data_IF_945811567408
#
_entry.id   IF_945811567408
#
_cell.length_a   1.000
_cell.length_b   1.000
_cell.length_c   1.000
_cell.angle_alpha   90.00
_cell.angle_beta   90.00
_cell.angle_gamma   90.00
#
_symmetry.space_group_name_H-M   'P 1'
#
loop_
_entity.id
_entity.type
_entity.pdbx_description
1 polymer ?
#
# COMPACT_ATOMS: atom_id res chain seq x y z
N UNK A 1 22.85 17.29 -6.17
CA UNK A 1 22.62 17.84 -7.31
C UNK A 1 22.69 16.74 -8.35
N UNK A 2 21.01 16.95 -8.93
CA UNK A 2 20.81 15.57 -10.01
C UNK A 2 21.49 16.68 -11.47
N UNK A 3 22.18 15.78 -12.57
CA UNK A 3 22.76 16.35 -13.54
C UNK A 3 22.25 17.18 -13.84
N UNK A 4 21.83 17.92 -14.69
CA UNK A 4 21.24 19.32 -16.04
C UNK A 4 20.76 18.46 -17.05
N UNK A 5 19.77 18.73 -17.36
CA UNK A 5 18.95 18.67 -18.64
C UNK A 5 17.75 17.95 -18.78
N UNK A 6 16.69 17.42 -17.50
CA UNK A 6 15.60 16.24 -17.54
C UNK A 6 15.30 17.15 -16.81
N UNK A 7 14.05 18.07 -17.84
CA UNK A 7 12.67 18.14 -16.52
C UNK A 7 11.68 17.28 -16.15
N UNK A 8 12.26 17.23 -14.58
CA UNK A 8 10.95 16.21 -14.24
C UNK A 8 9.37 16.87 -13.94
N UNK A 9 9.20 18.01 -13.90
CA UNK A 9 7.90 18.68 -13.12
C UNK A 9 7.36 18.14 -14.24
N UNK A 10 7.25 17.57 -15.24
CA UNK A 10 6.30 16.49 -16.49
C UNK A 10 6.11 15.70 -16.04
N UNK A 11 6.39 14.99 -14.81
CA UNK A 11 6.08 13.79 -14.24
C UNK A 11 4.51 13.52 -13.20
N UNK A 12 4.85 14.99 -12.63
CA UNK A 12 3.69 15.99 -11.95
C UNK A 12 2.53 15.02 -12.51
N UNK A 13 1.22 14.63 -12.36
CA UNK A 13 0.46 14.24 -12.80
C UNK A 13 -0.41 15.78 -13.22
N UNK A 14 -0.97 16.67 -12.69
CA UNK A 14 -1.01 17.71 -12.43
C UNK A 14 -0.41 18.50 -13.30
N UNK A 15 0.50 18.60 -14.06
CA UNK A 15 1.21 19.10 -15.50
C UNK A 15 0.46 19.52 -16.30
N UNK A 16 0.27 20.62 -16.82
CA UNK A 16 -0.45 21.03 -18.09
C UNK A 16 0.69 21.65 -19.06
N UNK A 17 1.35 21.04 -19.99
CA UNK A 17 2.32 21.53 -21.56
C UNK A 17 1.99 22.58 -21.89
N UNK A 18 3.02 23.52 -21.94
CA UNK A 18 2.53 24.45 -23.25
C UNK A 18 3.33 23.55 -24.60
N UNK A 19 2.02 23.72 -25.15
CA UNK A 19 2.51 22.35 -26.39
C UNK A 19 3.30 23.42 -27.27
N UNK A 20 3.44 24.35 -27.44
CA UNK A 20 4.21 25.33 -28.20
C UNK A 20 5.81 25.40 -27.60
N UNK A 21 6.31 25.21 -26.24
CA UNK A 21 7.40 25.22 -25.34
C UNK A 21 8.13 24.07 -25.08
N UNK A 22 6.87 22.80 -24.77
CA UNK A 22 7.13 21.77 -23.87
C UNK A 22 6.98 20.43 -24.60
N UNK A 23 7.12 20.64 -25.71
CA UNK A 23 6.54 19.69 -27.08
C UNK A 23 8.05 18.19 -26.75
N UNK A 24 9.42 18.38 -25.74
CA UNK A 24 10.04 17.33 -25.06
C UNK A 24 9.47 16.67 -23.99
N UNK A 25 8.74 17.22 -23.21
CA UNK A 25 8.03 16.79 -22.28
C UNK A 25 6.91 15.97 -22.11
N UNK A 26 6.46 16.41 -23.72
CA UNK A 26 4.61 15.58 -23.78
C UNK A 26 5.10 13.94 -23.74
N UNK A 27 5.83 13.30 -24.15
CA UNK A 27 6.17 12.23 -24.32
C UNK A 27 6.34 10.89 -22.85
N UNK A 28 6.77 12.06 -22.17
CA UNK A 28 6.63 11.37 -20.92
C UNK A 28 5.43 11.70 -19.53
N UNK A 29 4.68 12.85 -20.13
CA UNK A 29 3.85 12.94 -19.50
C UNK A 29 2.37 12.49 -20.47
N UNK A 30 2.14 11.85 -21.32
CA UNK A 30 1.45 10.94 -22.37
C UNK A 30 1.55 9.62 -21.04
N UNK A 31 3.30 8.94 -21.27
CA UNK A 31 3.46 8.04 -20.80
C UNK A 31 2.96 7.38 -19.11
N UNK A 32 2.70 8.59 -18.26
CA UNK A 32 2.93 8.41 -17.04
C UNK A 32 1.16 8.42 -16.49
N UNK A 33 0.19 9.23 -17.77
CA UNK A 33 -1.19 8.79 -18.04
C UNK A 33 -1.90 7.82 -18.79
N UNK A 34 -0.74 6.88 -19.01
CA UNK A 34 -1.52 6.02 -19.77
C UNK A 34 -0.97 4.83 -19.06
N UNK A 35 -0.03 4.85 -18.33
CA UNK A 35 -0.04 3.81 -17.01
C UNK A 35 -0.62 3.80 -15.32
N UNK A 36 -1.10 2.30 -14.71
CA UNK A 36 -1.87 2.24 -13.88
C UNK A 36 -0.96 2.84 -12.05
N UNK A 37 0.51 2.48 -12.64
CA UNK A 37 1.57 2.77 -11.75
C UNK A 37 2.79 3.29 -12.71
N UNK A 38 3.26 4.08 -11.52
CA UNK A 38 4.46 5.05 -11.94
C UNK A 38 5.54 5.24 -10.92
N UNK A 39 6.23 4.72 -10.80
CA UNK A 39 7.39 4.86 -10.11
C UNK A 39 9.01 5.74 -10.67
N UNK A 40 9.66 6.63 -10.00
CA UNK A 40 10.64 7.01 -9.89
C UNK A 40 11.31 6.95 -8.87
N UNK A 41 12.53 5.85 -8.74
CA UNK A 41 13.39 5.32 -7.88
C UNK A 41 14.91 6.06 -7.63
N UNK A 42 15.77 6.55 -7.16
CA UNK A 42 17.09 7.07 -7.49
C UNK A 42 18.05 5.77 -6.18
N UNK A 43 18.89 4.69 -7.52
CA UNK A 43 19.96 3.53 -7.13
C UNK A 43 20.84 4.49 -6.24
N UNK A 44 21.46 3.04 -5.50
CA UNK A 44 22.86 3.91 -4.61
C UNK A 44 23.87 4.53 -5.88
N UNK A 45 23.72 3.97 -6.97
CA UNK A 45 24.88 4.80 -7.92
C UNK A 45 24.34 6.18 -8.10
N UNK A 46 23.05 6.65 -7.97
CA UNK A 46 22.29 7.85 -8.08
C UNK A 46 21.76 7.73 -9.58
N UNK A 47 21.84 6.61 -10.24
CA UNK A 47 20.91 6.19 -11.30
C UNK A 47 19.12 6.59 -11.45
N UNK A 48 18.58 7.23 -12.07
CA UNK A 48 17.45 7.41 -11.87
C UNK A 48 16.52 5.86 -12.60
N UNK A 49 15.82 5.24 -12.01
CA UNK A 49 14.74 4.03 -12.23
C UNK A 49 13.83 4.75 -13.01
N UNK A 50 13.40 4.60 -13.89
CA UNK A 50 11.62 5.14 -14.57
C UNK A 50 11.01 3.48 -14.74
N UNK A 51 10.09 3.80 -13.49
CA UNK A 51 9.07 2.45 -13.55
C UNK A 51 7.50 2.62 -14.35
N UNK A 52 7.13 2.30 -15.19
CA UNK A 52 5.77 2.23 -15.75
C UNK A 52 5.00 1.03 -15.98
N UNK A 53 4.14 0.69 -15.71
CA UNK A 53 3.17 -0.57 -14.90
C UNK A 53 1.55 -0.53 -15.45
N UNK A 54 1.20 -1.50 -16.15
CA UNK A 54 -0.41 -1.45 -16.22
C UNK A 54 -0.70 -2.63 -16.25
N UNK A 55 -1.86 -2.76 -15.26
CA UNK A 55 -2.40 -4.15 -14.47
C UNK A 55 -3.18 -4.84 -15.57
N UNK A 56 -2.81 -6.19 -15.40
CA UNK A 56 -3.55 -6.41 -16.37
C UNK A 56 -4.88 -6.72 -15.98
N UNK A 57 -5.79 -6.15 -16.69
CA UNK A 57 -7.55 -6.49 -16.42
C UNK A 57 -7.91 -7.97 -16.70
N UNK A 58 -8.71 -8.20 -15.68
CA UNK A 58 -9.22 -9.66 -15.34
C UNK A 58 -11.16 -9.18 -15.58
N UNK A 59 -11.51 -9.29 -16.61
CA UNK A 59 -12.82 -9.08 -16.69
C UNK A 59 -13.81 -9.93 -16.86
N UNK A 60 -13.42 -11.40 -16.97
CA UNK A 60 -14.22 -12.68 -16.89
C UNK A 60 -15.11 -12.73 -15.96
N UNK A 61 -16.39 -12.96 -16.11
CA UNK A 61 -17.77 -13.34 -14.34
C UNK A 61 -16.78 -14.74 -14.15
N UNK A 62 -17.03 -14.32 -12.52
CA UNK A 62 -15.96 -15.64 -11.90
C UNK A 62 -17.32 -16.50 -11.53
N UNK A 63 -17.03 -17.62 -12.19
CA UNK A 63 -18.51 -18.37 -11.32
C UNK A 63 -18.51 -18.99 -9.73
N UNK A 64 -19.78 -19.17 -9.11
CA UNK A 64 -20.44 -19.30 -7.81
C UNK A 64 -19.67 -20.43 -7.32
N UNK A 65 -18.80 -20.73 -6.65
CA UNK A 65 -18.04 -21.88 -5.87
C UNK A 65 -19.21 -22.70 -5.28
N UNK A 66 -19.35 -24.03 -5.52
CA UNK A 66 -20.27 -24.39 -4.66
C UNK A 66 -19.99 -24.61 -3.33
N UNK A 67 -21.04 -24.64 -2.53
CA UNK A 67 -20.78 -25.09 -0.76
C UNK A 67 -19.52 -25.88 -0.44
N UNK A 68 -18.79 -25.68 0.65
CA UNK A 68 -17.85 -26.01 0.81
C UNK A 68 -18.49 -27.98 1.20
N UNK A 69 -18.22 -29.60 1.09
CA UNK A 69 -18.59 -30.11 1.89
C UNK A 69 -18.28 -30.13 2.84
N UNK A 70 -19.01 -31.29 3.80
CA UNK A 70 -18.90 -31.28 5.16
C UNK A 70 -17.27 -32.18 5.38
N UNK A 71 -16.40 -31.49 5.87
CA UNK A 71 -14.94 -32.46 6.07
C UNK A 71 -14.84 -33.10 7.79
N UNK A 72 -13.80 -33.74 7.26
CA UNK A 72 -13.03 -34.41 8.80
C UNK A 72 -11.86 -33.60 9.30
N UNK A 73 -11.21 -33.52 8.23
CA UNK A 73 -10.00 -32.82 9.08
C UNK A 73 -8.93 -31.88 7.87
N UNK A 74 -8.09 -30.78 7.31
CA UNK A 74 -7.39 -30.57 6.67
C UNK A 74 -5.92 -30.62 6.32
N UNK A 75 -5.12 -30.11 6.12
CA UNK A 75 -4.09 -30.22 5.58
C UNK A 75 -3.75 -28.52 5.14
N UNK A 76 -2.68 -28.21 5.57
CA UNK A 76 -1.97 -27.21 4.91
C UNK A 76 -0.84 -27.02 3.55
N UNK A 77 -1.23 -26.90 2.71
CA UNK A 77 -0.50 -26.78 1.20
C UNK A 77 0.19 -25.60 0.78
N UNK A 78 0.95 -25.73 0.18
CA UNK A 78 1.74 -24.70 -0.54
C UNK A 78 0.56 -24.18 -1.71
N UNK A 79 0.38 -22.74 -2.04
CA UNK A 79 -0.48 -22.44 -3.16
C UNK A 79 0.40 -22.79 -4.57
N UNK A 80 -0.02 -23.28 -5.61
CA UNK A 80 -0.32 -23.74 -7.01
C UNK A 80 -0.92 -23.05 -7.59
N UNK A 81 -0.70 -22.35 -9.21
CA UNK A 81 -1.46 -21.49 -9.48
C UNK A 81 -2.99 -21.98 -10.10
N UNK A 82 -2.76 -23.77 -9.98
CA UNK A 82 -4.61 -24.24 -9.96
C UNK A 82 -5.11 -24.32 -8.76
N UNK A 83 -4.90 -24.35 -7.09
CA UNK A 83 -5.42 -24.42 -6.11
C UNK A 83 -5.32 -22.89 -5.90
N UNK A 84 -4.85 -21.96 -6.13
CA UNK A 84 -5.23 -20.36 -5.97
C UNK A 84 -6.31 -20.07 -7.07
N UNK A 85 -6.01 -20.29 -7.93
CA UNK A 85 -7.31 -20.43 -8.85
C UNK A 85 -8.90 -20.89 -8.22
N UNK A 86 -9.05 -21.68 -7.75
CA UNK A 86 -9.72 -22.67 -6.92
C UNK A 86 -10.40 -21.62 -5.66
N UNK A 87 -8.99 -21.63 -5.14
CA UNK A 87 -8.92 -20.18 -3.56
C UNK A 87 -9.81 -19.14 -4.18
N UNK A 88 -9.08 -18.63 -4.93
CA UNK A 88 -10.13 -17.33 -5.76
C UNK A 88 -11.34 -17.34 -5.70
N UNK A 89 -11.95 -18.48 -6.44
CA UNK A 89 -13.43 -18.26 -6.98
C UNK A 89 -13.96 -18.15 -6.04
N UNK A 90 -13.88 -18.96 -4.75
CA UNK A 90 -14.44 -19.50 -3.55
C UNK A 90 -14.21 -17.69 -2.48
N UNK A 91 -12.76 -17.20 -2.70
CA UNK A 91 -12.79 -15.94 -1.89
C UNK A 91 -13.37 -14.85 -2.91
N UNK A 92 -13.58 -14.67 -4.05
CA UNK A 92 -14.42 -13.33 -4.95
C UNK A 92 -15.57 -13.26 -4.50
N UNK A 93 -16.04 -14.32 -3.97
CA UNK A 93 -17.61 -14.33 -3.52
C UNK A 93 -17.47 -14.08 -1.64
N UNK A 94 -16.47 -14.94 -1.37
CA UNK A 94 -17.05 -14.44 0.26
C UNK A 94 -16.05 -13.15 0.67
N UNK A 95 -15.01 -12.55 -0.12
CA UNK A 95 -14.59 -11.13 0.30
C UNK A 95 -15.51 -9.79 -0.20
N UNK A 96 -16.68 -10.37 -0.89
CA UNK A 96 -18.21 -9.20 -1.36
C UNK A 96 -18.35 -8.51 0.07
N UNK A 97 -18.75 -9.49 0.81
CA UNK A 97 -19.10 -8.81 2.06
C UNK A 97 -17.81 -7.63 2.70
N UNK A 98 -16.69 -7.72 2.47
CA UNK A 98 -15.83 -7.36 3.15
C UNK A 98 -14.84 -6.54 2.27
N UNK A 99 -15.00 -6.46 1.22
CA UNK A 99 -14.35 -5.69 0.51
C UNK A 99 -14.96 -5.71 -0.82
N UNK A 100 -15.99 -4.35 -1.41
CA UNK A 100 -16.27 -4.23 -2.79
C UNK A 100 -15.43 -4.30 -4.03
N UNK A 101 -14.37 -4.36 -3.92
CA UNK A 101 -13.44 -4.32 -4.68
C UNK A 101 -13.08 -5.70 -4.44
N UNK A 102 -13.11 -6.83 -5.33
CA UNK A 102 -13.05 -7.78 -5.62
C UNK A 102 -12.10 -8.66 -6.62
N UNK A 103 -11.48 -7.18 -7.84
CA UNK A 103 -10.83 -7.52 -8.55
C UNK A 103 -9.16 -8.56 -8.09
N UNK A 104 -8.53 -7.89 -6.96
CA UNK A 104 -7.30 -7.88 -7.12
C UNK A 104 -7.61 -9.51 -6.19
N UNK A 105 -9.17 -10.31 -6.31
CA UNK A 105 -9.24 -11.53 -5.78
C UNK A 105 -9.28 -12.31 -7.11
N UNK A 106 -9.69 -12.02 -8.03
CA UNK A 106 -9.52 -12.71 -9.57
C UNK A 106 -9.17 -14.00 -9.56
N UNK A 107 -9.42 -14.92 -9.74
CA UNK A 107 -9.09 -15.92 -9.78
C UNK A 107 -7.56 -16.35 -11.04
N UNK A 108 -7.84 -16.11 -12.30
CA UNK A 108 -6.83 -15.94 -13.06
C UNK A 108 -5.23 -14.68 -12.59
N UNK A 109 -5.74 -14.07 -11.50
CA UNK A 109 -4.95 -13.01 -11.23
C UNK A 109 -3.83 -13.75 -9.87
N UNK A 110 -5.02 -13.89 -9.03
CA UNK A 110 -4.26 -15.08 -8.17
C UNK A 110 -3.25 -16.22 -8.93
N UNK A 111 -3.85 -16.99 -9.29
CA UNK A 111 -3.13 -18.16 -10.60
C UNK A 111 -1.68 -17.61 -10.65
N UNK A 112 -2.05 -15.78 -11.51
CA UNK A 112 -0.84 -15.44 -12.24
C UNK A 112 0.28 -15.18 -11.40
N UNK A 113 0.21 -14.42 -10.07
CA UNK A 113 0.87 -13.94 -9.16
C UNK A 113 1.64 -15.44 -9.00
N UNK A 114 0.81 -16.50 -8.90
CA UNK A 114 1.86 -17.79 -8.13
C UNK A 114 2.37 -18.16 -9.24
N UNK A 115 2.21 -18.22 -10.49
CA UNK A 115 3.32 -18.55 -11.29
C UNK A 115 4.24 -17.48 -11.39
N UNK A 116 4.38 -16.73 -11.03
CA UNK A 116 5.47 -15.39 -11.21
C UNK A 116 5.80 -15.69 -10.39
N UNK A 117 5.42 -16.31 -9.19
CA UNK A 117 6.64 -16.53 -7.26
C UNK A 117 5.95 -14.98 -6.87
N UNK A 118 5.13 -14.14 -7.38
CA UNK A 118 4.66 -12.89 -6.61
C UNK A 118 3.77 -13.35 -5.46
N UNK A 119 3.16 -14.45 -5.23
CA UNK A 119 2.37 -14.59 -4.42
C UNK A 119 3.12 -15.65 -3.43
N UNK A 120 3.04 -14.97 -1.60
CA UNK A 120 3.10 -16.10 -0.77
C UNK A 120 2.63 -16.50 0.39
N UNK A 121 1.99 -18.09 0.65
CA UNK A 121 1.00 -18.16 1.52
C UNK A 121 1.22 -19.53 1.83
N UNK A 122 -0.78 -19.81 2.33
CA UNK A 122 -0.90 -21.40 2.77
C UNK A 122 -1.76 -21.48 2.52
N UNK A 123 -2.69 -22.67 1.97
CA UNK A 123 -3.96 -22.66 1.79
C UNK A 123 -4.21 -24.08 2.81
N UNK A 124 -5.49 -24.32 3.01
CA UNK A 124 -5.99 -25.38 4.19
C UNK A 124 -6.81 -26.13 3.37
N UNK A 125 -6.41 -27.15 2.64
CA UNK A 125 -7.11 -28.40 1.97
C UNK A 125 -7.83 -29.24 2.76
N UNK A 126 -9.34 -29.79 2.22
CA UNK A 126 -9.87 -30.45 3.27
C UNK A 126 -9.47 -32.21 2.40
N UNK A 127 -9.91 -33.34 2.94
CA UNK A 127 -9.72 -34.24 2.72
C UNK A 127 -10.45 -34.94 0.99
N UNK A 128 -11.47 -33.95 0.39
CA UNK A 128 -11.51 -34.36 -0.42
C UNK A 128 -10.83 -33.02 -2.02
N UNK A 129 -10.10 -32.30 -1.29
CA UNK A 129 -9.05 -31.34 -2.24
C UNK A 129 -9.61 -29.93 -2.40
N UNK A 130 -10.52 -29.70 -1.66
CA UNK A 130 -11.77 -28.38 -1.53
C UNK A 130 -10.63 -27.83 -0.82
N UNK A 131 -10.59 -26.46 -0.91
CA UNK A 131 -9.85 -25.43 -0.31
C UNK A 131 -10.84 -24.57 0.68
N UNK A 132 -10.38 -25.00 1.74
CA UNK A 132 -11.51 -24.79 2.89
C UNK A 132 -10.83 -23.16 3.41
N UNK A 133 -9.71 -22.49 3.43
CA UNK A 133 -9.21 -21.52 4.11
C UNK A 133 -8.01 -20.91 3.08
N UNK A 134 -7.47 -19.68 3.35
CA UNK A 134 -6.77 -19.00 3.04
C UNK A 134 -5.96 -18.20 3.44
N UNK A 135 -4.43 -17.94 3.63
CA UNK A 135 -4.03 -16.69 3.88
C UNK A 135 -2.50 -16.48 2.96
N UNK A 136 -2.72 -14.98 2.50
CA UNK A 136 -1.30 -14.85 1.94
C UNK A 136 -0.96 -13.31 1.59
N UNK A 137 0.03 -13.01 1.12
CA UNK A 137 0.81 -12.41 1.20
C UNK A 137 1.55 -12.36 -0.55
N UNK A 138 1.13 -10.37 -1.18
CA UNK A 138 1.73 -10.49 -2.41
C UNK A 138 2.79 -9.22 -1.86
N UNK A 139 4.13 -8.85 -2.50
CA UNK A 139 4.79 -7.91 -2.53
C UNK A 139 3.92 -6.77 -2.95
N UNK A 140 3.94 -5.22 -2.08
CA UNK A 140 3.97 -4.21 -1.94
C UNK A 140 5.15 -3.01 -2.04
N UNK A 141 4.66 -1.95 -2.50
CA UNK A 141 6.06 -1.18 -3.09
C UNK A 141 6.66 -0.76 -1.52
N UNK A 142 8.30 -0.41 -1.64
CA UNK A 142 9.54 -0.57 -0.46
C UNK A 142 9.33 -2.62 -0.32
N UNK A 143 9.53 -1.93 1.27
CA UNK A 143 9.77 -3.71 1.23
C UNK A 143 8.89 -4.18 2.34
N UNK A 144 7.95 -3.98 2.19
CA UNK A 144 6.53 -4.49 2.62
C UNK A 144 5.74 -5.52 2.33
N UNK A 145 5.30 -6.63 2.81
CA UNK A 145 4.49 -7.39 2.25
C UNK A 145 2.82 -6.83 2.55
N UNK A 146 2.21 -6.76 1.68
CA UNK A 146 0.43 -6.73 1.74
C UNK A 146 -0.27 -8.58 1.91
N UNK A 147 -0.35 -8.53 3.22
CA UNK A 147 -1.16 -9.62 3.73
C UNK A 147 -2.51 -9.58 3.73
N UNK A 148 -3.20 -10.79 2.77
CA UNK A 148 -4.29 -10.77 2.95
C UNK A 148 -5.33 -12.43 3.99
N UNK A 149 -5.99 -12.11 3.93
CA UNK A 149 -6.86 -12.79 5.65
C UNK A 149 -6.06 -13.11 6.85
N UNK A 150 -6.48 -14.12 7.58
CA UNK A 150 -7.00 -15.64 7.09
C UNK A 150 -8.36 -15.11 6.61
N UNK A 151 -8.74 -15.86 5.66
CA UNK A 151 -10.13 -16.25 5.18
C UNK A 151 -10.35 -17.44 5.35
N UNK A 152 -11.73 -17.74 6.31
CA UNK A 152 -12.27 -19.29 6.27
C UNK A 152 -13.37 -19.64 5.51
N UNK A 153 -13.71 -20.26 4.88
CA UNK A 153 -14.76 -20.79 4.09
C UNK A 153 -15.70 -21.58 4.54
N UNK A 154 -15.52 -21.94 5.38
CA UNK A 154 -16.25 -23.21 6.50
C UNK A 154 -16.93 -23.09 7.62
N UNK A 155 -17.60 -23.24 8.64
CA UNK A 155 -17.86 -23.34 9.97
C UNK A 155 -17.00 -23.65 10.74
N UNK A 156 -16.49 -24.83 10.87
CA UNK A 156 -15.65 -25.94 10.98
C UNK A 156 -14.22 -25.48 11.62
N UNK A 157 -13.99 -25.60 12.88
CA UNK A 157 -12.09 -25.44 13.24
C UNK A 157 -11.92 -23.45 12.89
N UNK A 158 -12.75 -22.87 12.06
CA UNK A 158 -12.36 -21.07 12.01
C UNK A 158 -11.01 -20.59 12.59
N UNK A 159 -11.55 -20.67 14.12
CA UNK A 159 -9.98 -20.12 14.81
C UNK A 159 -8.78 -20.64 14.37
N UNK A 160 -9.01 -21.92 14.99
CA UNK A 160 -7.68 -22.95 14.65
C UNK A 160 -6.85 -22.87 13.71
N UNK A 161 -8.04 -22.72 12.00
CA UNK A 161 -7.38 -22.80 10.88
C UNK A 161 -6.98 -21.46 10.26
N UNK A 162 -7.71 -20.00 10.99
CA UNK A 162 -6.76 -18.72 11.01
C UNK A 162 -5.54 -19.29 11.14
N UNK A 163 -5.21 -19.24 13.06
CA UNK A 163 -4.00 -19.82 13.66
C UNK A 163 -2.69 -20.31 12.21
N UNK A 164 -3.55 -21.48 12.18
CA UNK A 164 -2.78 -22.59 11.32
C UNK A 164 -2.08 -21.68 10.21
N UNK A 165 -3.25 -21.05 9.77
CA UNK A 165 -2.93 -20.41 7.84
C UNK A 165 -2.26 -18.76 8.52
N UNK A 166 -2.38 -18.01 9.14
CA UNK A 166 -1.60 -17.18 9.90
C UNK A 166 -0.12 -17.70 9.71
N UNK A 167 0.54 -18.29 10.89
CA UNK A 167 1.41 -19.23 11.29
C UNK A 167 2.23 -19.76 10.37
N UNK A 168 1.41 -20.77 9.10
CA UNK A 168 2.10 -21.14 8.17
C UNK A 168 2.67 -19.91 6.40
N UNK A 169 1.69 -18.86 6.58
CA UNK A 169 1.63 -17.70 5.80
C UNK A 169 3.02 -17.08 6.05
N UNK A 170 3.55 -16.72 7.35
CA UNK A 170 4.25 -15.98 7.47
C UNK A 170 5.79 -17.14 7.83
N UNK A 171 5.75 -18.01 8.01
CA UNK A 171 6.37 -18.65 8.52
C UNK A 171 7.71 -18.83 6.82
N UNK A 172 6.46 -18.54 5.91
CA UNK A 172 6.98 -19.09 4.57
C UNK A 172 7.90 -17.20 4.03
N UNK A 173 7.50 -16.39 4.36
CA UNK A 173 8.33 -15.01 4.25
C UNK A 173 9.18 -14.25 4.80
N UNK A 174 9.05 -15.15 6.21
CA UNK A 174 9.91 -14.90 7.62
C UNK A 174 11.10 -15.38 6.70
N UNK A 175 12.12 -15.41 5.77
CA UNK A 175 13.49 -15.58 5.25
C UNK A 175 13.41 -14.62 3.98
N UNK A 176 12.60 -13.99 3.66
CA UNK A 176 12.84 -12.94 2.51
C UNK A 176 13.01 -11.60 2.86
N UNK A 177 13.16 -11.42 1.73
CA UNK A 177 14.07 -9.68 1.83
C UNK A 177 13.17 -8.88 2.71
N UNK A 178 12.34 -8.95 3.06
CA UNK A 178 10.71 -8.35 3.35
C UNK A 178 11.26 -7.91 4.67
N UNK A 179 10.72 -6.24 5.21
CA UNK A 179 10.67 -5.76 6.64
C UNK A 179 9.17 -6.05 7.51
N UNK A 180 8.15 -6.26 6.92
CA UNK A 180 6.75 -6.62 7.70
C UNK A 180 6.20 -7.15 6.30
N UNK A 181 5.08 -7.53 7.20
CA UNK A 181 3.72 -7.72 6.40
C UNK A 181 2.63 -7.19 7.23
N UNK A 182 2.05 -5.86 5.97
CA UNK A 182 0.92 -4.99 6.78
C UNK A 182 -0.81 -5.77 6.16
N UNK A 183 -1.43 -6.06 6.98
CA UNK A 183 -2.89 -6.99 6.60
C UNK A 183 -4.06 -5.85 7.14
N UNK A 184 -4.75 -5.87 5.90
CA UNK A 184 -6.29 -4.83 6.29
C UNK A 184 -7.27 -5.23 5.83
N UNK A 185 -7.08 -6.89 5.05
CA UNK A 185 -8.30 -7.61 4.68
C UNK A 185 -8.41 -8.84 5.18
N UNK A 186 -8.76 -9.40 5.84
CA UNK A 186 -9.21 -10.44 6.88
C UNK A 186 -10.91 -10.67 7.15
N UNK A 187 -11.00 -12.12 7.92
CA UNK A 187 -12.09 -12.23 8.58
C UNK A 187 -11.88 -11.79 9.88
N UNK A 188 -13.00 -11.41 10.43
CA UNK A 188 -13.02 -10.47 11.85
C UNK A 188 -13.15 -11.58 12.90
N UNK A 189 -14.18 -12.00 13.24
CA UNK A 189 -14.45 -13.35 13.92
C UNK A 189 -13.51 -14.23 13.88
N UNK A 190 -12.45 -14.46 13.11
CA UNK A 190 -11.10 -15.22 13.55
C UNK A 190 -9.79 -15.30 13.39
N UNK A 191 -9.76 -13.43 13.08
CA UNK A 191 -8.03 -13.08 13.18
C UNK A 191 -7.35 -13.25 14.13
N UNK A 192 -6.20 -14.07 13.83
CA UNK A 192 -5.54 -14.46 15.12
C UNK A 192 -4.83 -13.67 15.40
N UNK A 193 -4.95 -12.30 16.15
CA UNK A 193 -4.63 -11.11 16.43
C UNK A 193 -3.52 -10.90 17.76
N UNK A 194 -3.57 -12.24 18.44
CA UNK A 194 -1.94 -12.57 18.91
C UNK A 194 -0.26 -12.83 18.08
N UNK A 195 -0.72 -12.53 16.61
CA UNK A 195 0.69 -12.64 16.33
C UNK A 195 1.20 -11.93 15.81
N UNK A 196 -0.24 -10.76 15.70
CA UNK A 196 0.19 -8.99 14.86
C UNK A 196 0.40 -8.15 15.75
N UNK A 197 0.79 -7.07 15.58
CA UNK A 197 1.01 -5.72 16.15
C UNK A 197 -0.38 -4.49 15.48
N UNK A 198 -1.02 -3.80 16.33
CA UNK A 198 -2.24 -3.15 16.05
C UNK A 198 -0.77 -1.39 14.88
N UNK A 199 -1.08 -1.27 13.95
CA UNK A 199 -0.38 -0.26 12.97
C UNK A 199 -1.08 0.65 12.97
N UNK A 200 -2.08 0.91 13.63
CA UNK A 200 -3.32 2.00 13.16
C UNK A 200 -4.46 1.62 12.63
N UNK A 201 -4.92 3.22 12.03
CA UNK A 201 -6.15 2.41 11.23
C UNK A 201 -7.34 3.80 10.95
N UNK A 202 -7.28 3.99 9.58
CA UNK A 202 -8.45 4.20 9.18
C UNK A 202 -8.86 4.12 7.66
N UNK A 203 -9.51 3.42 6.90
CA UNK A 203 -10.22 3.20 5.52
C UNK A 203 -11.09 3.93 4.70
N UNK A 204 -11.41 4.35 3.70
CA UNK A 204 -12.59 5.17 3.08
C UNK A 204 -14.03 5.19 3.79
N UNK A 205 -14.50 3.84 3.70
CA UNK A 205 -15.16 3.04 4.85
C UNK A 205 -15.76 3.19 6.76
N UNK A 206 -14.73 3.27 7.19
CA UNK A 206 -14.62 2.89 8.49
C UNK A 206 -13.17 3.18 9.42
N UNK A 207 -13.33 2.65 10.87
CA UNK A 207 -12.36 2.32 11.48
C UNK A 207 -11.92 0.56 11.25
N UNK A 208 -11.13 0.67 10.43
CA UNK A 208 -10.86 -1.22 10.42
C UNK A 208 -9.02 -0.84 10.80
N UNK A 209 -8.83 -1.59 12.17
CA UNK A 209 -7.86 -1.42 12.21
C UNK A 209 -6.89 -2.29 11.48
N UNK A 210 -5.48 -1.60 10.88
CA UNK A 210 -4.22 -2.47 10.33
C UNK A 210 -3.73 -3.11 11.17
N UNK A 211 -2.81 -4.46 10.93
CA UNK A 211 -2.60 -5.32 11.50
C UNK A 211 -0.99 -5.30 11.18
N UNK A 212 0.16 -5.37 11.54
CA UNK A 212 1.63 -5.40 11.09
C UNK A 212 1.94 -6.70 12.13
N UNK A 213 2.81 -7.30 10.89
CA UNK A 213 3.41 -8.71 11.02
C UNK A 213 5.00 -7.90 10.93
N UNK A 214 5.85 -7.98 12.12
CA UNK A 214 7.59 -7.80 11.68
C UNK A 214 8.18 -8.97 11.53
N UNK A 215 9.01 -9.02 10.05
CA UNK A 215 9.68 -10.36 9.47
C UNK A 215 11.28 -10.22 9.92
N UNK A 216 11.68 -8.87 10.53
CA UNK A 216 13.22 -8.73 10.45
C UNK A 216 13.33 -8.07 12.45
N UNK A 217 14.39 -8.50 12.14
CA UNK A 217 14.22 -7.68 14.50
C UNK A 217 14.71 -6.50 13.84
N UNK A 218 13.96 -5.62 15.44
CA UNK A 218 14.24 -4.18 14.78
C UNK A 218 15.52 -3.63 15.23
N UNK A 219 16.40 -2.96 14.75
CA UNK A 219 17.37 -2.22 14.86
C UNK A 219 17.76 -1.21 15.17
N UNK A 220 16.20 -0.42 15.61
CA UNK A 220 16.06 0.85 15.98
C UNK A 220 15.82 1.86 14.79
N UNK A 221 16.01 2.78 14.66
CA UNK A 221 15.65 4.11 13.90
C UNK A 221 15.88 4.89 13.97
N UNK A 222 15.71 5.90 13.02
CA UNK A 222 15.24 7.78 13.31
C UNK A 222 14.31 8.34 13.03
N UNK A 223 13.24 8.79 13.72
CA UNK A 223 12.37 9.35 13.12
C UNK A 223 12.03 10.87 13.21
N UNK A 224 12.42 11.26 12.05
CA UNK A 224 12.23 13.03 11.90
C UNK A 224 10.65 13.40 11.85
N UNK A 225 10.31 14.14 12.26
CA UNK A 225 8.90 14.64 12.59
C UNK A 225 8.84 16.24 13.04
N UNK A 226 7.65 16.99 12.76
CA UNK A 226 7.39 17.99 13.55
C UNK A 226 5.96 17.98 14.34
N UNK A 227 6.01 18.93 14.71
CA UNK A 227 5.11 19.40 16.20
C UNK A 227 3.82 18.68 16.15
N UNK A 228 2.89 18.79 14.35
CA UNK A 228 2.14 18.87 14.24
C UNK A 228 1.53 17.34 14.48
N UNK A 229 2.39 16.18 14.56
CA UNK A 229 2.55 14.69 14.71
C UNK A 229 2.70 14.10 15.83
N UNK A 230 3.79 14.70 16.73
CA UNK A 230 3.81 14.15 17.89
C UNK A 230 3.38 13.49 18.72
N UNK A 231 2.01 13.53 18.55
CA UNK A 231 1.35 12.78 19.75
C UNK A 231 0.87 11.54 19.17
N UNK A 232 0.72 11.56 17.60
CA UNK A 232 0.21 10.64 16.87
C UNK A 232 1.98 8.94 16.94
N UNK A 233 3.41 10.02 16.75
CA UNK A 233 4.41 9.29 16.70
C UNK A 233 4.73 8.73 18.03
N UNK A 234 4.44 9.75 19.10
CA UNK A 234 4.65 8.96 20.42
C UNK A 234 3.38 7.67 21.02
N UNK A 235 1.88 7.93 20.75
CA UNK A 235 1.29 7.03 20.71
C UNK A 235 1.81 5.17 19.87
N UNK A 236 1.67 6.15 19.13
CA UNK A 236 1.81 4.67 17.85
C UNK A 236 3.45 4.08 18.00
N UNK A 237 4.64 4.84 18.74
CA UNK A 237 5.68 4.49 18.92
C UNK A 237 5.63 3.52 20.08
N UNK A 238 4.84 3.87 21.06
CA UNK A 238 4.69 3.29 22.64
C UNK A 238 3.61 2.07 22.33
N UNK A 239 2.57 2.17 21.48
CA UNK A 239 1.98 1.11 21.35
C UNK A 239 2.39 -0.25 20.37
N UNK A 240 3.22 0.53 19.60
CA UNK A 240 4.46 -0.56 18.89
C UNK A 240 5.62 -1.15 19.29
N UNK A 241 5.67 -0.69 21.01
CA UNK A 241 7.56 -0.78 21.38
C UNK A 241 8.86 -0.71 20.68
N UNK A 242 8.71 0.05 19.61
CA UNK A 242 9.48 0.58 18.55
C UNK A 242 10.77 1.63 19.47
N UNK A 243 12.10 0.63 19.67
CA UNK A 243 12.91 1.97 19.64
C UNK A 243 13.46 2.68 19.24
N UNK A 244 12.85 3.66 18.83
CA UNK A 244 13.22 5.00 18.03
C UNK A 244 13.57 5.78 18.57
N UNK A 245 14.70 6.41 17.90
CA UNK A 245 15.61 8.38 18.04
C UNK A 245 14.25 8.96 17.44
N UNK A 246 13.73 9.47 18.60
CA UNK A 246 12.99 10.77 17.66
C UNK A 246 13.40 11.90 18.18
N UNK A 247 13.53 13.08 16.64
CA UNK A 247 13.86 14.07 16.38
C UNK A 247 12.70 14.75 15.79
N UNK A 248 12.70 15.98 16.93
CA UNK A 248 11.84 17.09 16.71
C UNK A 248 12.30 17.98 15.67
N UNK A 249 12.06 18.11 14.68
CA UNK A 249 12.14 19.35 13.84
C UNK A 249 11.39 20.53 13.71
N UNK A 250 12.40 21.76 13.36
CA UNK A 250 11.68 23.07 13.18
C UNK A 250 11.16 22.75 12.51
N UNK A 251 9.56 23.44 12.39
CA UNK A 251 8.60 23.59 10.99
C UNK A 251 9.55 24.55 9.88
N UNK A 252 10.28 24.52 9.38
CA UNK A 252 10.94 24.83 8.08
C UNK A 252 10.40 24.87 6.86
N UNK A 253 10.14 25.61 6.16
CA UNK A 253 9.76 25.17 4.66
C UNK A 253 11.26 24.34 4.02
N UNK A 254 10.66 23.26 3.33
CA UNK A 254 11.81 22.80 2.91
C UNK A 254 12.46 23.51 2.14
N UNK A 255 13.96 23.95 2.18
CA UNK A 255 14.70 24.76 1.52
C UNK A 255 15.40 24.04 0.57
N UNK A 256 14.58 22.88 -0.41
CA UNK A 256 15.05 22.70 -1.61
C UNK A 256 15.27 23.63 -3.17
N UNK A 257 15.64 23.70 -3.39
CA UNK A 257 15.87 24.85 -4.78
C UNK A 257 15.35 23.48 -5.80
N UNK A 258 14.52 24.24 -6.74
CA UNK A 258 14.09 23.32 -7.87
C UNK A 258 12.61 23.27 -7.99
N UNK A 259 12.09 22.43 -8.90
CA UNK A 259 11.03 21.59 -9.07
C UNK A 259 10.96 20.44 -8.13
N UNK A 260 9.70 20.75 -7.35
CA UNK A 260 8.96 19.41 -6.49
C UNK A 260 8.35 18.39 -7.39
N UNK A 261 8.63 17.22 -6.89
CA UNK A 261 7.54 16.21 -7.61
C UNK A 261 7.81 14.86 -6.97
N UNK A 262 6.37 15.00 -7.32
CA UNK A 262 5.24 13.70 -6.13
C UNK A 262 5.25 12.40 -7.53
N UNK A 263 5.33 11.30 -7.11
CA UNK A 263 4.85 10.21 -8.02
C UNK A 263 3.26 10.12 -7.55
N UNK A 264 2.47 9.79 -8.68
CA UNK A 264 1.03 9.43 -8.28
C UNK A 264 0.75 8.10 -8.69
N UNK A 265 -0.18 7.11 -8.04
CA UNK A 265 -0.94 6.24 -8.95
C UNK A 265 -2.19 6.69 -8.20
N UNK A 266 -3.51 6.07 -9.00
CA UNK A 266 -4.66 5.93 -8.97
C UNK A 266 -5.44 4.48 -9.25
N UNK A 267 -6.26 4.64 -8.05
CA UNK A 267 -7.23 3.47 -8.28
C UNK A 267 -8.71 4.24 -8.50
N UNK A 268 -8.96 4.61 -9.74
CA UNK A 268 -10.46 5.04 -10.07
C UNK A 268 -11.96 4.30 -9.72
N UNK A 269 -11.75 2.89 -9.78
CA UNK A 269 -12.57 1.85 -9.15
C UNK A 269 -12.97 2.24 -7.64
N UNK A 270 -11.80 2.42 -6.85
CA UNK A 270 -11.81 2.67 -5.08
C UNK A 270 -11.72 3.64 -5.08
N UNK A 271 -11.92 5.16 -6.12
CA UNK A 271 -12.00 6.91 -6.06
C UNK A 271 -10.82 6.97 -5.24
N UNK A 272 -9.63 6.23 -5.76
CA UNK A 272 -8.56 6.38 -4.32
C UNK A 272 -7.24 7.05 -5.34
N UNK A 273 -6.48 8.10 -4.85
CA UNK A 273 -5.13 8.33 -5.23
C UNK A 273 -4.00 7.49 -4.15
N UNK A 274 -2.46 6.86 -4.45
CA UNK A 274 -1.30 7.48 -3.64
C UNK A 274 -0.59 8.59 -4.01
N UNK A 275 -0.13 9.16 -3.41
CA UNK A 275 1.26 10.14 -3.43
C UNK A 275 2.15 9.94 -2.75
N UNK A 276 3.65 9.83 -3.26
CA UNK A 276 5.04 9.97 -2.77
C UNK A 276 5.58 11.35 -3.22
N UNK A 277 6.49 11.92 -2.58
CA UNK A 277 7.46 13.09 -2.44
C UNK A 277 8.36 11.71 -3.25
N UNK A 278 9.29 12.59 -4.79
CA UNK A 278 10.18 11.88 -5.42
C UNK A 278 11.43 12.83 -5.13
N UNK A 279 10.98 13.72 -5.67
CA UNK A 279 12.06 15.46 -5.45
C UNK A 279 11.03 16.63 -4.07
N UNK A 280 12.13 17.07 -3.43
CA UNK A 280 11.30 18.23 -2.56
C UNK A 280 11.94 19.32 -3.57
N UNK A 281 10.78 20.17 -3.82
CA UNK A 281 11.21 21.81 -4.16
C UNK A 281 11.03 22.52 -3.66
N UNK A 282 10.73 24.05 -4.00
CA UNK A 282 10.04 25.50 -3.59
C UNK A 282 8.54 25.77 -3.86
N UNK A 283 7.92 24.85 -4.68
CA UNK A 283 6.87 24.65 -5.26
C UNK A 283 5.64 23.78 -5.05
N UNK A 284 6.57 22.71 -3.69
CA UNK A 284 5.70 22.03 -3.21
C UNK A 284 4.13 22.20 -2.86
N UNK A 285 4.23 23.11 -2.12
CA UNK A 285 2.63 23.54 -1.47
C UNK A 285 1.70 23.36 -2.85
N UNK A 286 2.60 24.47 -4.07
CA UNK A 286 1.15 24.94 -5.22
C UNK A 286 1.38 23.54 -6.05
N UNK A 287 2.49 22.89 -6.04
CA UNK A 287 1.93 21.78 -6.70
C UNK A 287 1.28 20.83 -6.07
N UNK A 288 1.20 20.36 -4.87
CA UNK A 288 -0.22 19.19 -4.15
C UNK A 288 -1.11 19.91 -4.20
N UNK A 289 -1.49 21.12 -4.33
CA UNK A 289 -2.46 21.70 -4.44
C UNK A 289 -3.07 21.46 -5.77
N UNK A 290 -2.23 21.57 -7.31
CA UNK A 290 -2.86 21.20 -8.36
C UNK A 290 -3.42 19.90 -8.55
N UNK A 291 -2.43 18.87 -7.61
CA UNK A 291 -2.98 17.40 -7.79
C UNK A 291 -3.94 17.33 -7.00
N UNK A 292 -4.02 17.64 -5.77
CA UNK A 292 -5.41 17.63 -4.83
C UNK A 292 -6.29 18.27 -5.79
N UNK A 293 -6.81 19.12 -6.31
CA UNK A 293 -7.67 20.16 -7.58
C UNK A 293 -8.25 18.66 -8.68
N UNK A 294 -6.63 18.28 -9.31
CA UNK A 294 -6.89 17.36 -10.61
C UNK A 294 -7.36 15.97 -10.03
N UNK A 295 -7.35 15.83 -8.71
CA UNK A 295 -7.97 14.64 -8.21
C UNK A 295 -9.40 14.29 -8.09
N UNK A 296 -9.74 15.29 -7.70
CA UNK A 296 -11.41 15.99 -7.62
C UNK A 296 -12.14 16.32 -8.69
N UNK A 297 -11.27 16.55 -9.92
CA UNK A 297 -11.77 16.49 -11.08
C UNK A 297 -12.07 15.07 -11.79
N UNK A 298 -11.16 14.37 -11.46
CA UNK A 298 -11.26 13.03 -11.72
C UNK A 298 -12.22 12.17 -10.76
N UNK A 299 -12.43 12.72 -9.58
CA UNK A 299 -14.09 12.29 -8.95
C UNK A 299 -12.75 11.09 -8.28
N UNK A 300 -11.97 11.16 -7.51
CA UNK A 300 -10.91 10.87 -6.28
C UNK A 300 -11.75 11.39 -5.02
N UNK A 301 -12.13 10.86 -4.06
CA UNK A 301 -12.07 11.04 -3.01
C UNK A 301 -11.35 10.75 -1.94
N UNK A 302 -10.24 10.40 -1.73
CA UNK A 302 -9.12 9.26 -0.93
C UNK A 302 -7.86 9.84 -1.47
N UNK A 303 -7.03 10.40 -0.90
CA UNK A 303 -5.76 10.84 -0.89
C UNK A 303 -4.70 9.85 0.15
N UNK A 304 -4.15 8.76 -0.34
CA UNK A 304 -2.92 8.62 0.36
C UNK A 304 -1.63 9.33 0.58
N UNK A 305 -0.97 9.64 1.42
CA UNK A 305 0.34 10.09 1.28
C UNK A 305 1.23 9.24 2.25
N UNK A 306 2.65 8.85 1.16
CA UNK A 306 3.27 8.32 1.77
C UNK A 306 4.65 8.75 2.09
N UNK A 307 5.37 8.53 3.37
CA UNK A 307 6.76 9.72 3.74
C UNK A 307 7.38 8.44 4.56
N UNK A 308 8.93 8.38 3.90
CA UNK A 308 9.74 7.79 4.60
C UNK A 308 10.61 9.16 5.91
N UNK A 309 10.22 8.36 7.28
CA UNK A 309 10.78 9.71 8.10
C UNK A 309 11.63 9.54 8.40
N UNK A 310 13.05 8.75 7.64
CA UNK A 310 14.41 8.57 7.78
C UNK A 310 14.91 10.13 7.18
N UNK A 311 13.78 10.10 6.44
CA UNK A 311 14.54 11.60 5.09
C UNK A 311 13.80 12.67 5.93
N UNK A 312 14.65 13.15 6.43
CA UNK A 312 14.27 15.02 6.86
C UNK A 312 13.93 15.57 5.69
N UNK A 313 13.97 15.61 4.35
CA UNK A 313 13.09 16.41 3.32
C UNK A 313 11.77 16.09 3.14
N UNK A 314 11.55 14.38 3.02
CA UNK A 314 10.27 14.43 2.97
C UNK A 314 9.35 14.19 4.69
N UNK A 315 10.21 14.78 5.16
CA UNK A 315 9.44 14.77 7.43
C UNK A 315 8.98 16.46 7.02
N UNK A 316 9.90 17.07 6.07
CA UNK A 316 9.52 18.21 6.10
C UNK A 316 8.13 18.94 5.67
N UNK A 317 7.36 18.12 4.48
CA UNK A 317 6.72 18.41 4.33
C UNK A 317 5.14 17.83 4.98
N UNK A 318 5.41 17.88 6.35
CA UNK A 318 4.23 17.28 7.07
C UNK A 318 3.49 18.53 8.00
N UNK A 319 4.47 19.83 7.70
CA UNK A 319 3.19 20.46 8.47
C UNK A 319 2.05 21.42 7.41
N UNK A 320 3.02 21.27 5.86
CA UNK A 320 2.08 21.12 4.93
C UNK A 320 1.03 20.56 4.15
N UNK A 321 1.27 19.29 4.67
CA UNK A 321 0.32 17.99 4.68
C UNK A 321 -1.20 18.07 5.87
N UNK A 322 -0.61 18.80 7.16
CA UNK A 322 -1.75 19.18 7.75
C UNK A 322 -2.74 20.07 7.25
N UNK A 323 -1.93 21.16 6.96
CA UNK A 323 -2.78 22.38 6.42
C UNK A 323 -3.76 21.78 5.60
N UNK A 324 -3.47 21.32 4.46
CA UNK A 324 -4.14 20.07 3.14
C UNK A 324 -4.60 19.21 3.64
N UNK A 325 -5.22 19.25 4.87
CA UNK A 325 -6.08 18.23 5.55
C UNK A 325 -6.09 16.73 5.84
N UNK A 326 -4.43 16.13 5.35
CA UNK A 326 -3.89 15.03 5.18
C UNK A 326 -3.76 14.70 7.04
N UNK A 327 -4.01 13.82 7.95
CA UNK A 327 -4.07 13.32 9.28
C UNK A 327 -3.28 11.85 9.07
N UNK A 328 -2.13 11.62 10.14
CA UNK A 328 -1.65 10.83 9.98
C UNK A 328 -2.70 9.37 10.38
N UNK A 329 -2.43 8.16 9.55
CA UNK A 329 -3.33 7.24 10.33
C UNK A 329 -2.34 5.92 10.49
N UNK A 330 -1.09 5.24 9.55
CA UNK A 330 -0.02 4.37 9.73
C UNK A 330 1.68 4.70 10.37
N UNK A 331 1.93 4.16 11.25
CA UNK A 331 3.22 4.08 10.71
C UNK A 331 3.73 2.60 10.99
N UNK A 332 4.90 2.15 9.66
CA UNK A 332 5.24 0.87 9.26
C UNK A 332 6.54 0.83 9.64
N UNK A 333 7.06 0.08 10.67
CA UNK A 333 8.70 0.03 11.05
C UNK A 333 9.13 -0.66 9.59
N UNK A 334 10.04 0.15 9.25
CA UNK A 334 11.04 -0.49 7.98
C UNK A 334 10.82 -0.23 7.16
N UNK A 335 9.61 0.30 6.55
CA UNK A 335 7.86 -0.20 5.49
C UNK A 335 8.58 1.20 4.42
N UNK A 336 9.82 1.93 4.74
CA UNK A 336 10.33 3.26 4.08
C UNK A 336 11.81 2.51 3.23
N UNK A 337 12.27 3.41 2.30
CA UNK A 337 13.55 3.31 1.89
C UNK A 337 14.67 2.65 2.88
N UNK A 338 14.94 4.04 3.59
CA UNK A 338 15.64 4.56 4.57
C UNK A 338 15.25 4.36 5.91
N UNK A 339 14.04 4.03 6.13
CA UNK A 339 13.06 3.72 8.12
C UNK A 339 12.04 3.55 7.65
N UNK A 340 11.44 4.14 8.67
CA UNK A 340 9.85 4.10 8.43
C UNK A 340 8.92 4.92 8.13
N UNK A 341 8.03 4.17 7.49
CA UNK A 341 6.83 4.59 6.17
C UNK A 341 5.61 5.49 7.44
N UNK A 342 5.39 6.58 6.87
CA UNK A 342 4.46 6.99 7.78
C UNK A 342 3.29 7.45 6.69
N UNK A 343 2.18 6.59 6.88
CA UNK A 343 1.00 7.48 5.76
C UNK A 343 0.37 8.21 6.01
N UNK A 344 -0.26 9.34 5.66
CA UNK A 344 -1.41 10.08 5.97
C UNK A 344 -2.03 9.83 4.44
N UNK A 345 -3.90 10.16 5.31
CA UNK A 345 -4.76 10.24 4.48
C UNK A 345 -5.57 11.59 4.81
N UNK A 346 -6.20 12.04 3.63
CA UNK A 346 -6.28 13.31 3.53
C UNK A 346 -8.06 12.74 2.08
N UNK A 347 -9.15 12.97 3.16
CA UNK A 347 -10.55 12.88 2.17
C UNK A 347 -10.95 14.09 1.39
N UNK A 348 -10.85 13.99 -0.03
CA UNK A 348 -11.31 15.04 -0.51
C UNK A 348 -12.80 15.52 -0.72
N UNK A 349 -13.33 16.66 -0.50
CA UNK A 349 -14.68 16.51 -0.90
C UNK A 349 -15.08 16.51 -1.72
N UNK A 350 -16.65 16.47 -1.89
CA UNK A 350 -17.42 16.51 -3.58
C UNK A 350 -17.12 17.75 -4.14
N UNK A 351 -16.90 18.16 -5.32
CA UNK A 351 -16.74 18.99 -6.28
C UNK A 351 -17.11 20.43 -5.13
N UNK A 352 -16.59 21.39 -4.86
CA UNK A 352 -16.61 22.70 -4.71
C UNK A 352 -15.65 23.62 -4.20
N UNK A 353 -15.46 24.15 -5.44
CA UNK A 353 -14.46 25.30 -5.75
C UNK A 353 -12.69 24.63 -5.76
N UNK A 354 -12.46 24.31 -6.82
CA UNK A 354 -10.66 24.64 -6.98
C UNK A 354 -11.26 26.08 -8.14
N UNK A 355 -10.40 27.12 -7.46
CA UNK A 355 -10.83 28.34 -7.97
C UNK A 355 -9.40 28.52 -9.09
#
# INVERSE_FOLDING_TARGET
CPPVDMDLSAFNLAWRPDLEKDASGLGLALASRWVDFFSLEKDESRRLHLTFSVEKVFDQPVPLAPPLAAHRFYRLIRPTPETMAACGQRLFHHIKGINPDTKTFHPARLAALTAEGQLFGALAETESGEVAGAAFCIPEEGRLLRGYGPFIFTDKDRRRMAEDLACHCLERVGRKPFSGVLTRIFDEDCFPEKFYIPAGGHAPSGTKTAWHFPLCDDAGGLLHYTANIADFIDTTVTRQDLPRKKILMESNPCEAKGPGVFSSSLNRKEKKCRMRPLLAGEDMEANLEAHLCWFQEEGINLCEMYLDLAKTEEASLLPLLSKKGFSPTLLLPGGGSLGDLLILEARMGQKGECA
#
